data_IF_111721338898
#
_entry.id   IF_111721338898
#
_cell.length_a   1.000
_cell.length_b   1.000
_cell.length_c   1.000
_cell.angle_alpha   90.00
_cell.angle_beta   90.00
_cell.angle_gamma   90.00
#
_symmetry.space_group_name_H-M   'P 1'
#
loop_
_entity.id
_entity.type
_entity.pdbx_description
1 polymer ?
#
# COMPACT_ATOMS: atom_id res chain seq x y z
N UNK A 1 8.14 4.91 25.38
CA UNK A 1 9.35 4.61 25.10
C UNK A 1 10.32 5.32 25.81
N UNK A 2 10.98 4.67 26.51
CA UNK A 2 11.66 5.29 27.20
C UNK A 2 12.92 5.39 26.31
N UNK A 3 13.93 6.46 26.98
CA UNK A 3 14.97 6.69 25.93
C UNK A 3 16.16 5.72 25.23
N UNK A 4 16.10 5.84 23.91
CA UNK A 4 17.21 5.03 23.50
C UNK A 4 18.16 5.95 23.50
N UNK A 5 19.28 5.82 24.43
CA UNK A 5 20.38 5.90 23.95
C UNK A 5 21.50 5.86 23.34
N UNK A 6 21.28 6.76 22.36
CA UNK A 6 21.84 6.60 20.75
C UNK A 6 23.55 6.85 20.66
N UNK A 7 24.19 6.91 21.75
CA UNK A 7 25.63 7.27 21.91
C UNK A 7 26.00 8.68 21.92
N UNK A 8 24.76 9.57 20.82
CA UNK A 8 25.25 11.25 20.77
C UNK A 8 24.23 12.01 21.58
N UNK A 9 24.19 11.90 22.82
CA UNK A 9 23.02 12.43 23.94
C UNK A 9 21.63 12.08 23.93
N UNK A 10 21.27 12.85 24.91
CA UNK A 10 19.67 12.10 25.35
C UNK A 10 18.96 12.84 24.11
N UNK A 11 18.31 12.49 23.15
CA UNK A 11 17.31 12.80 22.79
C UNK A 11 15.70 12.90 23.37
N UNK A 12 15.69 13.50 24.10
CA UNK A 12 13.97 13.84 24.43
C UNK A 12 12.81 13.96 23.75
N UNK A 13 12.07 13.10 22.98
CA UNK A 13 11.32 13.51 21.99
C UNK A 13 10.14 14.15 23.16
N UNK A 14 9.55 15.08 22.30
CA UNK A 14 8.15 15.66 23.17
C UNK A 14 6.89 14.43 22.84
N UNK A 15 6.58 13.92 23.92
CA UNK A 15 5.69 12.66 23.90
C UNK A 15 4.35 13.40 22.70
N UNK A 16 3.19 13.31 22.19
CA UNK A 16 2.35 13.94 21.41
C UNK A 16 0.92 13.42 22.62
N UNK A 17 0.15 14.67 22.80
CA UNK A 17 -1.08 14.92 24.12
C UNK A 17 -2.14 13.54 24.24
N UNK A 18 -1.40 12.23 23.25
CA UNK A 18 -2.40 11.45 23.85
C UNK A 18 -1.40 10.45 22.54
N UNK A 19 -1.88 8.81 23.02
CA UNK A 19 -1.48 7.86 22.62
C UNK A 19 -1.93 7.84 20.65
N UNK A 20 -0.77 8.01 19.93
CA UNK A 20 -0.90 7.65 18.24
C UNK A 20 -1.89 6.45 18.49
N UNK A 21 -2.66 6.54 17.36
CA UNK A 21 -3.48 4.86 16.66
C UNK A 21 -2.20 3.79 16.41
N UNK A 22 -1.46 2.71 16.79
CA UNK A 22 -0.85 1.74 16.24
C UNK A 22 -1.14 0.94 15.00
N UNK A 23 -0.69 0.68 14.18
CA UNK A 23 -0.95 -0.02 13.00
C UNK A 23 -0.02 -0.82 12.28
N UNK A 24 -0.61 -2.42 12.76
CA UNK A 24 -0.01 -3.97 12.17
C UNK A 24 0.43 -3.57 11.00
N UNK A 25 1.70 -3.67 10.67
CA UNK A 25 1.55 -4.24 9.20
C UNK A 25 1.28 -5.70 9.28
N UNK A 26 0.40 -6.04 8.43
CA UNK A 26 -0.27 -6.96 8.10
C UNK A 26 -0.89 -7.67 6.93
N UNK A 27 -0.58 -8.73 6.64
CA UNK A 27 -0.53 -9.27 5.20
C UNK A 27 -1.72 -10.34 5.03
N UNK A 28 -1.32 -11.76 5.84
CA UNK A 28 -2.28 -12.57 5.60
C UNK A 28 -3.11 -12.62 7.08
N UNK A 29 -4.08 -13.99 6.85
CA UNK A 29 -4.91 -13.82 8.28
C UNK A 29 -4.73 -13.99 9.25
N UNK A 30 -3.41 -14.64 9.89
CA UNK A 30 -3.13 -14.61 10.93
C UNK A 30 -2.01 -13.22 11.92
N UNK A 31 -1.86 -12.54 10.91
CA UNK A 31 -1.40 -11.27 11.22
C UNK A 31 -2.87 -10.56 11.40
N UNK A 32 -3.76 -10.34 10.19
CA UNK A 32 -4.88 -9.21 10.16
C UNK A 32 -5.49 -9.62 11.60
N UNK A 33 -5.99 -11.09 12.26
CA UNK A 33 -6.40 -11.66 13.32
C UNK A 33 -5.92 -10.78 14.38
N UNK A 34 -4.25 -10.76 14.55
CA UNK A 34 -3.93 -10.46 15.60
C UNK A 34 -3.86 -8.82 15.62
N UNK A 35 -3.32 -8.08 14.53
CA UNK A 35 -3.59 -6.53 14.24
C UNK A 35 -5.32 -6.39 15.38
N UNK A 36 -6.33 -7.12 14.47
CA UNK A 36 -7.78 -6.70 15.06
C UNK A 36 -7.54 -6.68 16.81
N UNK A 37 -7.28 -7.63 17.43
CA UNK A 37 -6.91 -8.38 18.59
C UNK A 37 -6.06 -7.22 19.31
N UNK A 38 -4.89 -6.76 18.83
CA UNK A 38 -4.14 -6.40 19.80
C UNK A 38 -3.36 -4.82 19.14
N UNK A 39 -3.75 -4.51 17.89
CA UNK A 39 -3.62 -3.30 17.47
C UNK A 39 -5.05 -2.29 17.27
N UNK A 40 -4.56 -0.88 16.94
CA UNK A 40 -5.53 -0.19 16.66
C UNK A 40 -5.88 -0.33 15.17
N UNK A 41 -5.24 -1.09 14.48
CA UNK A 41 -5.69 -1.63 13.22
C UNK A 41 -4.62 -2.12 12.81
N UNK A 42 -4.97 -2.52 10.81
CA UNK A 42 -3.65 -2.83 9.79
C UNK A 42 -3.42 -2.14 9.20
N UNK A 43 -1.70 -2.10 8.46
CA UNK A 43 -1.62 -0.98 7.45
C UNK A 43 -1.07 -2.49 6.50
N UNK A 44 -1.82 -2.85 5.36
CA UNK A 44 -1.49 -3.79 4.32
C UNK A 44 -0.78 -3.20 2.93
N UNK A 45 0.05 -4.02 2.87
CA UNK A 45 1.18 -3.37 1.54
C UNK A 45 1.00 -4.29 0.48
N UNK A 46 1.29 -3.65 -0.85
CA UNK A 46 1.20 -4.67 -1.97
C UNK A 46 0.07 -5.23 -2.67
N UNK A 47 -1.07 -4.98 -2.15
CA UNK A 47 -2.43 -5.39 -2.30
C UNK A 47 -3.23 -4.78 -3.28
N UNK A 48 -4.24 -5.36 -4.06
CA UNK A 48 -4.88 -5.14 -4.42
C UNK A 48 -6.90 -4.86 -3.94
N UNK A 49 -7.73 -4.06 -4.24
CA UNK A 49 -8.52 -4.12 -3.38
C UNK A 49 -9.32 -5.09 -3.28
N UNK A 50 -9.59 -6.76 -3.26
CA UNK A 50 -10.09 -7.79 -3.29
C UNK A 50 -9.68 -8.16 -2.19
N UNK A 51 -8.24 -8.03 -1.76
CA UNK A 51 -7.38 -8.13 -0.51
C UNK A 51 -7.73 -7.50 0.90
N UNK A 52 -8.33 -6.04 0.66
CA UNK A 52 -8.69 -5.51 1.24
C UNK A 52 -10.41 -5.75 1.64
N UNK A 53 -11.47 -5.86 1.03
CA UNK A 53 -12.48 -6.84 1.60
C UNK A 53 -12.16 -7.89 2.50
N UNK A 54 -11.46 -8.92 1.99
CA UNK A 54 -10.98 -9.57 2.60
C UNK A 54 -10.27 -9.01 4.33
N UNK A 55 -9.72 -8.57 4.25
CA UNK A 55 -8.61 -7.85 5.70
C UNK A 55 -9.88 -6.88 6.73
N UNK A 56 -10.89 -6.12 5.56
CA UNK A 56 -12.09 -5.75 6.48
C UNK A 56 -12.78 -6.89 7.93
N UNK A 57 -13.13 -7.93 6.81
CA UNK A 57 -13.32 -9.13 7.28
C UNK A 57 -13.41 -9.43 8.70
N UNK A 58 -11.66 -10.12 8.12
CA UNK A 58 -10.30 -10.86 9.87
C UNK A 58 -10.76 -9.79 10.41
N UNK A 59 -10.05 -8.30 9.93
CA UNK A 59 -9.62 -7.37 11.18
C UNK A 59 -11.09 -6.97 12.09
N UNK A 60 -12.30 -6.94 11.24
CA UNK A 60 -13.51 -6.42 12.25
C UNK A 60 -13.44 -5.13 11.66
N UNK A 61 -15.11 -4.44 12.44
CA UNK A 61 -15.11 -3.12 11.53
C UNK A 61 -14.59 -2.02 12.53
N UNK A 62 -14.66 -2.16 13.46
CA UNK A 62 -13.72 -1.49 14.81
C UNK A 62 -12.45 -1.07 14.21
N UNK A 63 -11.74 -1.57 13.84
CA UNK A 63 -10.58 -1.29 13.71
C UNK A 63 -9.99 -0.29 12.31
N UNK A 64 -8.95 0.16 12.48
CA UNK A 64 -8.76 0.90 10.95
C UNK A 64 -7.82 -0.10 10.35
N UNK A 65 -8.48 -0.16 9.05
CA UNK A 65 -7.81 -0.27 7.79
C UNK A 65 -6.95 0.65 7.03
N UNK A 66 -5.76 0.47 6.52
CA UNK A 66 -5.12 1.68 5.82
C UNK A 66 -4.22 0.95 4.51
N UNK A 67 -4.61 0.13 3.54
CA UNK A 67 -4.15 -0.29 2.64
C UNK A 67 -3.08 0.81 1.88
N UNK A 68 -1.96 0.08 1.59
CA UNK A 68 -1.20 0.96 0.28
C UNK A 68 -1.88 0.56 -0.80
N UNK A 69 -1.87 1.92 -1.76
CA UNK A 69 -1.67 1.68 -2.95
C UNK A 69 -0.24 2.18 -4.04
N UNK A 70 -0.14 1.68 -4.47
CA UNK A 70 0.98 2.11 -5.56
C UNK A 70 0.48 2.94 -6.75
N UNK A 71 0.95 3.68 -7.18
CA UNK A 71 0.83 3.95 -8.78
C UNK A 71 1.29 4.64 -9.60
N UNK A 72 1.44 5.27 -10.71
CA UNK A 72 2.03 5.86 -11.29
C UNK A 72 1.13 6.48 -12.54
N UNK A 73 1.55 8.01 -12.46
CA UNK A 73 0.86 9.31 -13.43
C UNK A 73 1.31 9.32 -14.00
N UNK A 74 0.76 8.31 -15.64
CA UNK A 74 1.28 8.21 -16.87
C UNK A 74 0.31 7.41 -17.76
N UNK A 75 -0.57 7.84 -18.78
CA UNK A 75 -1.22 7.18 -19.56
C UNK A 75 -0.40 6.23 -20.95
N UNK A 76 0.71 6.29 -20.56
CA UNK A 76 1.79 5.52 -21.65
C UNK A 76 2.06 4.30 -20.86
N UNK A 77 1.58 3.40 -21.24
CA UNK A 77 1.47 1.70 -20.83
C UNK A 77 2.92 1.39 -20.57
N UNK A 78 3.66 1.70 -21.53
CA UNK A 78 4.92 1.08 -21.71
C UNK A 78 6.09 1.69 -20.70
N UNK A 79 5.57 2.80 -20.56
CA UNK A 79 6.55 3.71 -19.37
C UNK A 79 5.92 3.65 -18.04
N UNK A 80 4.54 3.25 -17.76
CA UNK A 80 3.67 3.31 -16.22
C UNK A 80 4.33 1.51 -16.02
N UNK A 81 4.07 0.51 -17.07
CA UNK A 81 4.64 -0.85 -16.03
C UNK A 81 6.05 -0.97 -15.96
N UNK A 82 7.05 0.29 -17.28
CA UNK A 82 8.51 -0.04 -16.86
C UNK A 82 9.16 0.07 -15.44
N UNK A 83 7.85 1.18 -14.81
CA UNK A 83 8.38 1.80 -13.59
C UNK A 83 7.47 0.95 -12.74
N UNK A 84 6.80 0.41 -12.84
CA UNK A 84 6.02 -0.36 -11.91
C UNK A 84 6.40 -1.90 -11.77
N UNK A 85 7.39 -2.66 -12.72
CA UNK A 85 7.97 -3.33 -12.38
C UNK A 85 8.99 -3.42 -11.72
N UNK A 86 10.00 -2.29 -11.82
CA UNK A 86 11.20 -1.83 -11.13
C UNK A 86 10.47 -1.62 -9.62
N UNK A 87 9.56 -1.50 -8.73
CA UNK A 87 9.30 -1.27 -7.80
C UNK A 87 8.43 -3.09 -7.52
N UNK A 88 7.45 -4.18 -7.96
CA UNK A 88 7.47 -5.27 -8.15
C UNK A 88 8.50 -6.09 -7.78
N UNK A 89 9.27 -5.89 -8.80
CA UNK A 89 10.56 -6.71 -8.71
C UNK A 89 11.36 -7.11 -7.28
N UNK A 90 11.21 -6.07 -6.59
CA UNK A 90 11.60 -6.50 -4.63
C UNK A 90 10.69 -7.45 -3.88
N UNK A 91 9.40 -6.88 -4.27
CA UNK A 91 7.95 -7.45 -3.39
C UNK A 91 8.36 -9.27 -3.96
N UNK A 92 8.32 -9.89 -5.57
CA UNK A 92 8.32 -10.36 -5.61
C UNK A 92 9.07 -11.68 -5.35
N UNK A 93 10.24 -11.44 -4.69
CA UNK A 93 11.45 -12.20 -4.51
C UNK A 93 11.25 -12.33 -2.63
N UNK A 94 9.99 -12.16 -2.26
CA UNK A 94 9.70 -12.23 -0.96
C UNK A 94 8.31 -13.03 -1.14
N UNK A 95 8.45 -14.32 -0.41
CA UNK A 95 7.51 -15.41 -0.77
C UNK A 95 6.03 -14.92 0.34
N UNK A 96 6.12 -14.48 1.13
CA UNK A 96 5.02 -13.43 1.90
C UNK A 96 3.91 -12.89 1.23
N UNK A 97 4.75 -12.48 0.09
CA UNK A 97 4.10 -11.73 -0.86
C UNK A 97 3.39 -12.53 -2.18
N UNK A 98 4.29 -13.64 -2.50
CA UNK A 98 3.78 -13.94 -3.81
C UNK A 98 2.98 -15.11 -3.00
N UNK A 99 2.84 -15.91 -2.05
CA UNK A 99 1.73 -16.58 -0.63
C UNK A 99 0.67 -15.88 -0.87
N UNK A 100 0.86 -14.49 -0.71
CA UNK A 100 0.01 -13.85 -0.02
C UNK A 100 -1.29 -13.45 -1.70
N UNK A 101 -0.29 -13.01 -3.19
CA UNK A 101 -0.93 -13.64 -4.18
C UNK A 101 -1.64 -14.36 -4.73
N UNK A 102 -1.28 -15.73 -4.33
CA UNK A 102 -1.71 -17.01 -5.00
C UNK A 102 -2.89 -17.10 -4.25
N UNK A 103 -3.43 -16.73 -3.44
CA UNK A 103 -4.78 -16.56 -2.63
C UNK A 103 -6.08 -15.66 -3.52
N UNK A 104 -4.79 -15.02 -4.24
CA UNK A 104 -6.06 -13.79 -5.49
C UNK A 104 -6.15 -14.85 -6.83
N UNK A 105 -5.66 -15.82 -6.95
CA UNK A 105 -5.49 -16.54 -8.33
C UNK A 105 -4.24 -15.68 -9.04
N UNK A 106 -3.33 -15.46 -8.67
CA UNK A 106 -2.00 -15.68 -9.26
C UNK A 106 -1.42 -16.62 -9.37
N UNK A 107 -0.41 -17.25 -10.22
CA UNK A 107 0.51 -18.59 -10.36
C UNK A 107 1.81 -18.46 -10.46
N UNK A 108 2.62 -19.17 -10.57
CA UNK A 108 4.25 -18.89 -11.00
C UNK A 108 4.47 -18.39 -12.15
N UNK A 109 3.89 -18.25 -13.05
CA UNK A 109 4.56 -17.50 -14.19
C UNK A 109 4.14 -16.20 -14.37
N UNK A 110 2.74 -15.50 -13.42
CA UNK A 110 2.43 -14.31 -12.58
C UNK A 110 3.52 -13.85 -12.38
N UNK A 111 4.89 -14.28 -11.75
CA UNK A 111 6.02 -14.08 -10.68
C UNK A 111 7.25 -13.74 -12.35
N UNK A 112 7.02 -13.91 -13.25
CA UNK A 112 8.25 -14.27 -14.03
C UNK A 112 8.19 -12.51 -14.23
N UNK A 113 9.90 -12.61 -14.84
CA UNK A 113 9.98 -11.07 -15.61
C UNK A 113 9.99 -10.23 -14.74
N UNK A 114 10.00 -9.92 -13.33
CA UNK A 114 9.56 -9.10 -12.17
C UNK A 114 7.84 -8.47 -12.23
N UNK A 115 7.04 -9.74 -12.78
CA UNK A 115 5.88 -9.70 -12.55
C UNK A 115 5.09 -9.10 -14.58
N UNK A 116 4.26 -10.32 -14.78
CA UNK A 116 3.43 -10.29 -15.79
C UNK A 116 2.54 -8.67 -16.14
N UNK A 117 2.06 -8.35 -16.89
CA UNK A 117 0.98 -7.26 -17.22
C UNK A 117 -0.07 -7.30 -16.48
N UNK A 118 -0.74 -8.24 -16.22
CA UNK A 118 -1.61 -8.57 -15.60
C UNK A 118 -1.58 -8.42 -14.24
N UNK A 119 -0.48 -8.98 -13.59
CA UNK A 119 -0.29 -8.67 -12.05
C UNK A 119 0.43 -7.54 -11.93
N UNK A 120 1.21 -6.59 -12.65
CA UNK A 120 1.09 -5.13 -12.79
C UNK A 120 0.55 -4.10 -12.51
N UNK A 121 -0.64 -4.38 -13.53
CA UNK A 121 -1.59 -3.55 -13.82
C UNK A 121 -2.30 -3.87 -12.04
N UNK A 122 -2.60 -5.38 -11.51
CA UNK A 122 -3.66 -5.44 -10.35
C UNK A 122 -2.70 -4.89 -9.30
N UNK A 123 -1.66 -4.73 -8.82
CA UNK A 123 -0.94 -4.06 -8.04
C UNK A 123 -0.76 -2.59 -8.18
N UNK A 124 -0.51 -2.23 -9.15
CA UNK A 124 -0.38 -0.86 -9.80
C UNK A 124 -1.45 -0.32 -10.36
N UNK A 125 -1.86 0.90 -10.37
CA UNK A 125 -2.88 1.43 -10.78
C UNK A 125 -1.89 2.84 -11.52
N UNK A 126 -2.13 2.40 -12.55
CA UNK A 126 -2.03 4.10 -13.70
C UNK A 126 -2.58 4.36 -14.72
N UNK A 127 -2.44 5.65 -15.14
CA UNK A 127 -3.49 6.18 -16.07
C UNK A 127 -3.18 7.59 -15.47
N UNK A 128 -4.63 8.23 -15.89
CA UNK A 128 -5.10 9.59 -15.56
C UNK A 128 -5.43 9.55 -13.84
N UNK A 129 -5.06 11.00 -13.31
CA UNK A 129 -5.50 11.31 -12.15
C UNK A 129 -6.97 10.84 -11.65
N UNK A 130 -8.13 10.68 -12.49
CA UNK A 130 -9.34 10.11 -11.94
C UNK A 130 -8.81 8.33 -12.18
N UNK A 131 -8.00 7.83 -13.08
CA UNK A 131 -8.12 6.42 -12.93
C UNK A 131 -7.37 5.74 -11.64
N UNK A 132 -6.41 6.93 -11.37
CA UNK A 132 -5.79 6.37 -9.79
C UNK A 132 -6.51 6.98 -8.87
N UNK A 133 -7.78 7.97 -8.82
CA UNK A 133 -8.52 8.09 -7.68
C UNK A 133 -9.68 7.06 -7.70
N UNK A 134 -10.51 6.35 -8.69
CA UNK A 134 -11.19 5.37 -9.10
C UNK A 134 -10.26 4.25 -8.09
N UNK A 135 -9.36 3.81 -8.25
CA UNK A 135 -8.54 2.75 -7.91
C UNK A 135 -8.50 3.03 -6.05
N UNK A 136 -8.14 4.29 -5.78
CA UNK A 136 -8.41 4.81 -4.21
C UNK A 136 -10.03 4.12 -3.57
N UNK A 137 -11.08 4.97 -4.94
CA UNK A 137 -11.99 4.75 -3.95
C UNK A 137 -12.48 3.18 -3.75
N UNK A 138 -12.34 2.10 -4.86
CA UNK A 138 -12.01 0.46 -4.85
C UNK A 138 -11.45 0.06 -3.51
N UNK A 139 -10.37 0.94 -2.74
CA UNK A 139 -10.58 0.17 -1.75
C UNK A 139 -11.18 0.76 -0.67
N UNK A 140 -11.60 2.21 -0.14
CA UNK A 140 -12.35 2.33 0.44
C UNK A 140 -13.90 2.16 0.11
N UNK A 141 -14.21 1.62 -0.94
CA UNK A 141 -15.31 0.88 -1.20
C UNK A 141 -15.49 -0.62 -0.54
N UNK A 142 -14.04 -1.35 -0.27
CA UNK A 142 -13.83 -2.70 -0.03
C UNK A 142 -13.36 -1.94 1.25
N UNK A 143 -13.75 -1.56 2.48
CA UNK A 143 -13.63 -0.83 3.87
C UNK A 143 -12.34 -0.32 4.32
N UNK A 144 -11.66 0.00 3.30
CA UNK A 144 -10.61 0.59 3.99
C UNK A 144 -11.10 2.16 4.97
N UNK A 145 -10.64 2.76 5.69
CA UNK A 145 -10.54 3.51 6.63
C UNK A 145 -9.88 5.13 5.32
N UNK A 146 -9.08 4.52 5.20
CA UNK A 146 -7.83 5.35 4.37
C UNK A 146 -6.84 4.82 3.45
N UNK A 147 -6.52 5.41 2.69
CA UNK A 147 -5.59 4.69 1.61
C UNK A 147 -4.02 5.20 1.67
N UNK A 148 -3.17 4.48 2.04
CA UNK A 148 -1.66 5.44 2.04
C UNK A 148 -1.38 5.14 0.47
N UNK A 149 -1.45 6.37 -0.65
CA UNK A 149 -1.02 6.31 -1.78
C UNK A 149 0.89 6.80 -1.98
N UNK A 150 1.16 5.67 -2.45
CA UNK A 150 2.24 5.22 -2.70
C UNK A 150 2.44 5.88 -4.64
N UNK A 151 3.28 7.27 -4.56
CA UNK A 151 3.38 7.39 -5.89
C UNK A 151 4.56 7.22 -6.68
N UNK A 152 5.11 6.70 -7.93
CA UNK A 152 6.42 6.01 -8.13
C UNK A 152 6.71 6.63 -9.69
N UNK A 153 7.66 7.35 -9.73
CA UNK A 153 8.59 8.17 -10.47
C UNK A 153 9.30 7.60 -10.97
N UNK A 154 10.02 7.82 -12.29
CA UNK A 154 11.32 7.23 -12.75
C UNK A 154 12.63 7.51 -12.45
N UNK A 155 12.86 9.11 -11.87
CA UNK A 155 13.68 9.67 -10.71
C UNK A 155 13.27 9.27 -9.60
N UNK A 156 13.92 8.26 -9.15
CA UNK A 156 13.58 7.05 -7.63
C UNK A 156 14.71 8.24 -6.83
N UNK A 157 14.77 8.76 -6.56
CA UNK A 157 15.48 9.83 -5.81
C UNK A 157 15.03 11.71 -5.72
N UNK A 158 13.98 11.53 -6.43
CA UNK A 158 13.32 12.57 -6.64
C UNK A 158 11.86 12.67 -5.70
N UNK A 159 11.50 13.72 -5.43
CA UNK A 159 9.92 13.74 -4.66
C UNK A 159 9.09 14.10 -5.46
N UNK A 160 7.98 13.32 -6.06
CA UNK A 160 7.09 13.35 -6.89
C UNK A 160 5.63 14.67 -6.73
N UNK A 161 6.51 16.14 -6.35
CA UNK A 161 6.15 16.87 -6.25
C UNK A 161 4.73 17.17 -7.26
N UNK A 162 5.12 17.42 -8.75
CA UNK A 162 4.16 17.77 -9.97
C UNK A 162 3.20 16.11 -9.41
N UNK A 163 3.14 15.53 -9.51
CA UNK A 163 2.56 14.43 -9.13
C UNK A 163 1.25 14.18 -8.02
N UNK A 164 1.69 14.83 -6.40
CA UNK A 164 1.08 15.26 -6.05
C UNK A 164 0.20 16.09 -6.02
N UNK A 165 0.32 17.47 -7.12
CA UNK A 165 -0.61 18.34 -6.99
C UNK A 165 -1.29 18.05 -8.14
N UNK A 166 -0.93 16.95 -9.12
CA UNK A 166 -2.11 17.23 -10.38
C UNK A 166 -3.44 15.74 -9.60
N UNK A 167 -2.81 15.01 -8.50
CA UNK A 167 -3.60 13.85 -7.99
C UNK A 167 -4.42 14.64 -7.36
N UNK A 168 -4.03 15.38 -6.23
CA UNK A 168 -4.52 15.83 -5.03
C UNK A 168 -6.37 16.42 -5.52
N UNK A 169 -6.64 17.16 -6.03
CA UNK A 169 -7.87 17.84 -6.83
C UNK A 169 -8.86 16.52 -6.80
N UNK A 170 -8.74 15.32 -7.62
CA UNK A 170 -9.51 14.29 -7.54
C UNK A 170 -9.48 13.56 -6.51
N UNK A 171 -8.66 13.31 -5.75
CA UNK A 171 -8.34 12.44 -4.73
C UNK A 171 -9.48 13.13 -3.37
N UNK A 172 -8.72 14.84 -3.01
CA UNK A 172 -10.08 15.18 -2.26
C UNK A 172 -11.57 15.20 -2.90
N UNK A 173 -11.77 14.82 -3.80
CA UNK A 173 -13.17 14.84 -3.96
C UNK A 173 -14.31 13.35 -3.92
N UNK A 174 -13.27 12.63 -2.96
CA UNK A 174 -13.61 11.15 -2.60
C UNK A 174 -13.94 11.20 -1.14
#
# INVERSE_FOLDING_TARGET
LDGMDSGYGVYRAVPPAGRPPWLLAALGPTMLALAGERADGAHTYFVPPEHTAVAREILGADRLLVPEQVCVLSDDPTVAREIARRHTASYLRLSNYTANLERFGFEADDFTDDGNDRLVDTICVWGSAEAIAARVKAHLDAGADSVALQILVDDRRGLPRKEWTELAPALMAL
#
